data_IF_535531969183
#
_entry.id   IF_535531969183
#
_cell.length_a   1.000
_cell.length_b   1.000
_cell.length_c   1.000
_cell.angle_alpha   90.00
_cell.angle_beta   90.00
_cell.angle_gamma   90.00
#
_symmetry.space_group_name_H-M   'P 1'
#
loop_
_entity.id
_entity.type
_entity.pdbx_description
1 polymer ?
#
# COMPACT_ATOMS: atom_id res chain seq x y z
N UNK A 1 -16.24 -8.97 -4.78
CA UNK A 1 -15.19 -9.25 -3.81
C UNK A 1 -14.23 -9.00 -4.65
N UNK A 2 -13.09 -8.01 -4.42
CA UNK A 2 -11.96 -8.33 -5.15
C UNK A 2 -11.03 -9.01 -4.95
N UNK A 3 -9.98 -9.21 -5.48
CA UNK A 3 -8.71 -9.87 -5.47
C UNK A 3 -7.74 -8.92 -5.48
N UNK A 4 -6.44 -9.34 -4.50
CA UNK A 4 -5.18 -8.74 -5.03
C UNK A 4 -4.69 -10.01 -5.60
N UNK A 5 -3.76 -9.46 -6.88
CA UNK A 5 -3.14 -10.99 -7.61
C UNK A 5 -1.84 -10.23 -7.62
N UNK A 6 -0.72 -11.07 -7.84
CA UNK A 6 0.90 -11.08 -8.09
C UNK A 6 1.02 -11.41 -8.76
N UNK A 7 1.74 -10.73 -9.98
CA UNK A 7 1.89 -11.39 -11.47
C UNK A 7 3.92 -10.81 -11.66
N UNK A 8 4.81 -11.56 -11.69
CA UNK A 8 6.16 -10.96 -11.73
C UNK A 8 6.19 -10.44 -13.39
N UNK A 9 6.74 -9.72 -13.61
CA UNK A 9 7.32 -9.37 -14.74
C UNK A 9 8.39 -9.68 -15.48
N UNK A 10 8.77 -10.72 -16.55
CA UNK A 10 9.98 -10.27 -17.04
C UNK A 10 10.22 -9.92 -18.12
N UNK A 11 10.45 -8.80 -19.08
CA UNK A 11 10.92 -8.67 -20.03
C UNK A 11 9.94 -9.26 -21.27
N UNK A 12 8.91 -8.82 -21.45
CA UNK A 12 7.68 -8.84 -22.42
C UNK A 12 6.91 -10.23 -22.41
N UNK A 13 7.15 -10.83 -21.31
CA UNK A 13 6.22 -12.45 -21.08
C UNK A 13 5.46 -11.73 -20.27
N UNK A 14 3.94 -12.26 -20.45
CA UNK A 14 3.16 -12.03 -19.82
C UNK A 14 2.77 -13.49 -18.57
N UNK A 15 3.30 -13.68 -17.71
CA UNK A 15 3.37 -14.68 -17.05
C UNK A 15 2.11 -14.92 -16.37
N UNK A 16 2.07 -16.18 -15.77
CA UNK A 16 0.42 -16.52 -15.04
C UNK A 16 0.64 -15.66 -13.51
N UNK A 17 -0.64 -15.63 -12.89
CA UNK A 17 -0.67 -15.28 -11.54
C UNK A 17 0.13 -16.13 -10.66
N UNK A 18 1.30 -15.39 -10.11
CA UNK A 18 1.82 -15.99 -9.22
C UNK A 18 1.27 -16.48 -7.63
N UNK A 19 0.27 -15.37 -6.98
CA UNK A 19 -0.20 -15.68 -6.11
C UNK A 19 -1.61 -14.51 -5.83
N UNK A 20 -2.53 -15.18 -5.36
CA UNK A 20 -3.71 -14.53 -5.00
C UNK A 20 -4.27 -13.96 -3.55
N UNK A 21 -5.07 -13.13 -2.99
CA UNK A 21 -5.24 -12.80 -1.96
C UNK A 21 -6.74 -12.18 -1.90
N UNK A 22 -7.41 -12.19 -1.20
CA UNK A 22 -8.67 -11.67 -1.25
C UNK A 22 -8.49 -10.36 -0.62
N UNK A 23 -8.96 -9.24 -0.73
CA UNK A 23 -8.86 -7.97 0.00
C UNK A 23 -9.88 -7.77 0.83
N UNK A 24 -9.58 -7.17 1.98
CA UNK A 24 -10.29 -7.68 3.18
C UNK A 24 -10.08 -5.78 3.94
N UNK A 25 -11.06 -5.71 4.87
CA UNK A 25 -10.93 -4.54 5.75
C UNK A 25 -10.54 -4.76 7.22
N UNK A 26 -10.11 -5.72 7.48
CA UNK A 26 -9.59 -6.06 8.98
C UNK A 26 -8.39 -5.44 9.31
N UNK A 27 -8.60 -4.25 10.21
CA UNK A 27 -7.61 -3.86 10.84
C UNK A 27 -6.42 -4.72 11.56
N UNK A 28 -5.12 -4.38 11.66
CA UNK A 28 -3.68 -4.99 12.27
C UNK A 28 -3.94 -4.55 13.59
N UNK A 29 -4.22 -5.56 14.42
CA UNK A 29 -4.19 -5.62 15.72
C UNK A 29 -3.18 -5.03 16.60
N UNK A 30 -2.19 -4.70 15.65
CA UNK A 30 -0.66 -3.82 16.06
C UNK A 30 -0.41 -2.74 15.14
N UNK A 31 0.03 -1.98 16.10
CA UNK A 31 0.82 -0.72 15.42
C UNK A 31 1.89 -0.89 14.70
N UNK A 32 2.09 -1.44 13.41
CA UNK A 32 3.60 -1.41 13.09
C UNK A 32 4.59 -0.52 13.59
N UNK A 33 4.53 0.77 14.04
CA UNK A 33 5.33 1.36 14.69
C UNK A 33 5.60 1.85 15.84
N UNK A 34 4.89 1.19 16.67
CA UNK A 34 4.64 0.72 17.99
C UNK A 34 5.21 -0.72 18.79
N UNK A 35 6.02 -2.06 17.79
CA UNK A 35 5.86 -3.39 18.25
C UNK A 35 7.02 -3.86 18.26
N UNK A 36 8.41 -2.92 17.80
CA UNK A 36 9.34 -3.50 17.78
C UNK A 36 10.18 -3.07 18.55
N UNK A 37 11.22 -4.28 18.80
CA UNK A 37 11.86 -4.05 20.57
C UNK A 37 12.96 -3.20 20.60
N UNK A 38 13.47 -2.59 19.77
CA UNK A 38 13.82 -1.12 19.41
C UNK A 38 12.91 -0.17 19.25
N UNK A 39 12.08 0.46 20.59
CA UNK A 39 10.80 1.93 20.37
C UNK A 39 11.51 2.35 18.79
N UNK A 40 10.33 2.72 18.01
CA UNK A 40 10.34 3.07 16.97
C UNK A 40 11.54 2.85 15.63
N UNK A 41 11.81 1.52 15.88
CA UNK A 41 12.68 1.20 14.44
C UNK A 41 12.01 0.98 13.39
N UNK A 42 10.83 0.52 12.93
CA UNK A 42 10.09 0.37 12.00
C UNK A 42 9.31 2.31 11.17
N UNK A 43 9.50 2.77 12.21
CA UNK A 43 8.98 4.36 12.16
C UNK A 43 10.13 4.76 11.53
N UNK A 44 11.26 4.94 12.44
CA UNK A 44 12.63 5.85 11.86
C UNK A 44 13.25 4.81 10.37
N UNK A 45 12.89 3.76 9.86
CA UNK A 45 12.85 2.97 8.54
C UNK A 45 12.18 3.42 7.84
N UNK A 46 10.92 3.65 8.09
CA UNK A 46 9.85 3.84 7.02
C UNK A 46 10.41 5.51 6.53
N UNK A 47 10.54 6.40 7.42
CA UNK A 47 11.01 8.08 7.99
C UNK A 47 12.76 7.66 7.03
N UNK A 48 13.23 7.01 6.63
CA UNK A 48 14.42 7.13 6.05
C UNK A 48 14.33 6.42 4.31
N UNK A 49 13.40 5.43 4.00
CA UNK A 49 13.11 5.47 2.73
C UNK A 49 12.35 6.88 2.31
N UNK A 50 11.61 7.28 2.83
CA UNK A 50 10.62 8.56 2.65
C UNK A 50 11.50 9.83 2.27
N UNK A 51 12.18 10.24 3.01
CA UNK A 51 13.60 11.13 2.72
C UNK A 51 14.41 10.64 1.42
N UNK A 52 14.30 9.23 1.17
CA UNK A 52 15.86 8.35 0.06
C UNK A 52 14.49 9.17 -1.35
N UNK A 53 13.33 9.05 -1.42
CA UNK A 53 12.45 9.31 -2.00
C UNK A 53 11.84 10.44 -3.04
N UNK A 54 12.09 11.48 -1.46
CA UNK A 54 11.65 12.94 -2.02
C UNK A 54 12.60 13.88 -2.32
N UNK A 55 13.63 13.14 -2.58
CA UNK A 55 15.06 14.28 -2.31
C UNK A 55 15.42 15.35 -2.59
N UNK A 56 14.21 15.91 -1.20
CA UNK A 56 14.58 17.32 -0.55
C UNK A 56 14.61 16.59 0.81
N UNK A 57 15.56 17.62 1.58
CA UNK A 57 16.07 17.60 2.58
C UNK A 57 15.40 17.48 4.41
N UNK A 58 14.18 16.61 4.00
CA UNK A 58 13.24 16.63 5.16
C UNK A 58 13.62 16.52 6.50
N UNK A 59 14.10 17.21 7.21
CA UNK A 59 14.10 17.14 9.10
C UNK A 59 13.71 16.39 9.54
N UNK A 60 14.32 15.11 10.42
CA UNK A 60 13.50 14.39 11.21
C UNK A 60 12.35 14.59 12.13
N UNK A 61 11.63 16.22 12.05
CA UNK A 61 10.79 16.46 12.80
C UNK A 61 9.60 16.69 12.39
N UNK A 62 9.16 15.92 10.90
CA UNK A 62 7.77 15.80 10.54
C UNK A 62 7.39 14.44 10.81
N UNK A 63 6.13 14.50 11.48
CA UNK A 63 5.06 13.76 12.17
C UNK A 63 4.90 12.53 10.64
N UNK A 64 5.30 11.51 10.86
CA UNK A 64 5.50 10.39 9.81
C UNK A 64 3.76 9.70 9.93
N UNK A 65 2.62 10.06 9.17
CA UNK A 65 1.27 9.31 8.95
C UNK A 65 1.56 7.66 8.36
N UNK A 66 0.48 7.00 8.98
CA UNK A 66 0.69 5.76 9.14
C UNK A 66 -1.25 5.30 8.69
N UNK A 67 -1.37 5.69 7.47
CA UNK A 67 -2.91 5.04 7.09
C UNK A 67 -2.83 3.94 6.73
N UNK A 68 -3.96 3.35 7.66
CA UNK A 68 -4.25 1.67 6.77
C UNK A 68 -5.30 1.95 5.76
N UNK A 69 -4.54 0.97 4.70
CA UNK A 69 -5.38 0.70 3.25
C UNK A 69 -6.30 -0.64 2.89
N UNK A 70 -5.89 -1.81 3.57
CA UNK A 70 -6.62 -2.96 3.56
C UNK A 70 -6.07 -4.02 4.03
N UNK A 71 -6.65 -5.38 4.66
CA UNK A 71 -5.87 -6.48 4.56
C UNK A 71 -6.16 -7.90 3.43
N UNK A 72 -5.52 -8.20 3.24
CA UNK A 72 -5.13 -9.27 2.20
C UNK A 72 -5.01 -10.40 2.22
N UNK A 73 -5.93 -11.42 2.12
CA UNK A 73 -5.80 -12.86 2.98
C UNK A 73 -5.43 -14.19 1.72
N UNK A 74 -4.45 -14.18 1.74
CA UNK A 74 -3.64 -15.07 0.48
C UNK A 74 -4.58 -16.56 1.08
N UNK A 75 -3.57 -17.03 -0.52
CA UNK A 75 -4.27 -18.78 -0.26
C UNK A 75 -3.44 -19.72 0.96
N UNK A 76 -2.93 -19.48 1.36
CA UNK A 76 -2.41 -19.78 2.97
C UNK A 76 -3.40 -19.91 3.77
N UNK A 77 -4.01 -18.85 4.02
CA UNK A 77 -5.00 -17.98 5.33
C UNK A 77 -3.66 -17.14 5.75
N UNK A 78 -2.73 -16.43 5.42
CA UNK A 78 -1.92 -15.68 5.84
C UNK A 78 -2.50 -14.46 5.67
N UNK A 79 -2.40 -13.49 6.33
CA UNK A 79 -3.06 -12.35 6.57
C UNK A 79 -2.31 -11.30 6.27
N UNK A 80 -2.00 -9.96 5.53
CA UNK A 80 -1.30 -9.25 4.84
C UNK A 80 -1.81 -8.33 4.94
N UNK A 81 -1.28 -6.80 6.15
CA UNK A 81 -1.81 -5.75 6.10
C UNK A 81 -1.03 -4.30 5.92
N UNK A 82 -1.85 -3.67 4.64
CA UNK A 82 -1.16 -2.64 3.93
C UNK A 82 -1.87 -0.90 4.45
N UNK A 83 -0.07 -0.81 4.35
CA UNK A 83 -0.44 0.70 4.95
C UNK A 83 0.12 1.72 3.91
N UNK A 84 -0.30 3.34 3.92
CA UNK A 84 0.27 4.34 3.35
C UNK A 84 1.33 4.90 4.20
N UNK A 85 2.34 5.01 3.79
CA UNK A 85 3.08 6.16 4.91
C UNK A 85 3.87 7.31 4.26
N UNK A 86 3.71 8.46 4.66
CA UNK A 86 3.73 9.75 4.49
C UNK A 86 4.34 10.51 5.54
N UNK A 87 4.90 11.80 5.05
CA UNK A 87 4.96 13.24 5.99
C UNK A 87 3.80 14.16 5.37
N UNK A 88 3.27 13.98 4.01
CA UNK A 88 2.08 15.26 3.73
C UNK A 88 0.90 15.04 4.30
N UNK A 89 0.58 13.57 4.20
CA UNK A 89 -0.19 12.75 3.87
C UNK A 89 -1.23 13.22 2.60
N UNK A 90 -2.12 13.28 1.80
CA UNK A 90 -2.69 13.40 0.50
C UNK A 90 -2.17 14.44 -0.27
N UNK A 91 -0.92 15.33 0.26
CA UNK A 91 -0.64 16.09 -0.75
C UNK A 91 0.48 15.81 -1.27
N UNK A 92 1.34 14.59 -1.56
CA UNK A 92 2.63 14.28 -1.81
C UNK A 92 2.32 12.43 -2.26
N UNK A 93 2.09 12.35 -3.34
CA UNK A 93 2.10 10.94 -3.84
C UNK A 93 3.31 10.37 -4.18
N UNK A 94 3.69 11.42 -4.64
CA UNK A 94 5.50 10.72 -5.53
C UNK A 94 6.16 10.82 -4.05
N UNK A 95 5.74 11.51 -2.63
CA UNK A 95 6.83 10.92 -1.65
C UNK A 95 6.25 9.78 -0.57
N UNK A 96 5.25 9.33 -1.08
CA UNK A 96 4.75 8.34 -0.07
C UNK A 96 5.66 7.04 -0.20
N UNK A 97 5.06 5.70 0.62
CA UNK A 97 5.59 4.43 0.78
C UNK A 97 4.50 3.49 1.16
N UNK A 98 4.51 2.35 0.60
CA UNK A 98 3.76 1.35 0.96
C UNK A 98 4.00 0.60 2.17
N UNK A 99 3.96 0.41 3.50
CA UNK A 99 4.48 -0.67 4.02
C UNK A 99 3.40 -1.42 4.70
N UNK A 100 4.00 -2.85 4.48
CA UNK A 100 3.38 -4.09 4.01
C UNK A 100 3.73 -4.72 5.30
N UNK A 101 2.34 -5.29 6.68
CA UNK A 101 3.06 -5.85 8.11
C UNK A 101 2.30 -7.52 7.89
N UNK A 102 3.37 -8.15 8.21
CA UNK A 102 2.82 -9.53 8.37
C UNK A 102 2.75 -10.17 10.18
N UNK A 103 1.68 -10.93 10.76
CA UNK A 103 1.99 -11.79 11.97
C UNK A 103 3.40 -12.12 11.76
N UNK A 104 4.22 -12.35 12.62
CA UNK A 104 5.57 -13.37 12.47
C UNK A 104 5.31 -14.61 12.82
N UNK A 105 3.81 -14.98 13.88
CA UNK A 105 3.34 -15.98 13.76
C UNK A 105 1.83 -16.10 14.26
N UNK A 106 1.63 -16.83 14.89
CA UNK A 106 -0.04 -17.30 15.20
C UNK A 106 -0.26 -16.98 16.45
N UNK A 107 0.92 -15.79 16.91
CA UNK A 107 0.47 -15.84 18.65
C UNK A 107 0.33 -13.83 18.60
N UNK A 108 0.14 -13.24 17.17
CA UNK A 108 0.22 -12.31 16.71
C UNK A 108 0.47 -10.97 18.20
N UNK A 109 2.10 -11.21 18.17
CA UNK A 109 2.76 -10.25 19.18
C UNK A 109 3.98 -9.15 18.59
N UNK A 110 4.11 -9.96 17.51
CA UNK A 110 5.53 -9.53 16.81
C UNK A 110 4.88 -9.18 15.07
N UNK A 111 5.53 -8.01 14.66
CA UNK A 111 4.89 -8.20 13.02
C UNK A 111 6.83 -8.01 12.26
N UNK A 112 6.53 -8.94 11.02
CA UNK A 112 7.17 -8.53 9.73
C UNK A 112 7.10 -7.15 9.08
N UNK A 113 8.18 -6.48 8.64
CA UNK A 113 7.45 -5.36 7.70
C UNK A 113 8.21 -5.39 6.29
N UNK A 114 7.81 -5.12 5.32
CA UNK A 114 7.92 -4.67 4.37
C UNK A 114 7.52 -3.62 3.58
N UNK A 115 8.77 -2.85 2.68
CA UNK A 115 8.16 -0.86 2.12
C UNK A 115 8.63 -1.56 1.07
N UNK A 116 7.53 -0.66 0.37
CA UNK A 116 7.56 -0.36 -1.58
C UNK A 116 7.41 1.02 -1.66
N UNK A 117 7.76 1.88 -2.54
CA UNK A 117 7.72 3.18 -3.19
C UNK A 117 6.65 3.19 -4.32
N UNK A 118 5.60 4.16 -3.06
CA UNK A 118 4.25 3.95 -4.23
C UNK A 118 3.97 4.26 -5.59
N UNK A 119 5.36 5.17 -6.71
CA UNK A 119 5.56 5.94 -7.55
C UNK A 119 6.18 4.83 -8.43
N UNK A 120 6.82 4.15 -8.15
CA UNK A 120 8.21 2.85 -8.33
C UNK A 120 7.12 2.13 -8.65
N UNK A 121 6.86 1.53 -10.06
CA UNK A 121 6.73 0.32 -10.62
C UNK A 121 7.57 -0.57 -10.72
N UNK A 122 7.51 -1.30 -9.58
CA UNK A 122 8.36 -2.55 -9.84
C UNK A 122 8.73 -3.03 -11.30
N UNK A 123 10.07 -3.59 -11.82
CA UNK A 123 10.12 -3.43 -13.12
C UNK A 123 10.19 -5.37 -12.88
N UNK A 124 9.44 -6.08 -11.75
CA UNK A 124 9.73 -7.49 -11.45
C UNK A 124 8.44 -8.08 -11.07
N UNK A 125 8.04 -7.26 -10.76
CA UNK A 125 6.78 -7.44 -10.42
C UNK A 125 5.40 -6.78 -10.53
N UNK A 126 4.30 -6.67 -10.81
CA UNK A 126 2.72 -6.38 -10.87
C UNK A 126 1.84 -6.61 -9.81
N UNK A 127 1.36 -5.95 -8.72
CA UNK A 127 0.09 -6.35 -7.81
C UNK A 127 -1.20 -5.08 -8.68
N UNK A 128 -1.74 -6.64 -9.18
CA UNK A 128 -3.48 -5.97 -9.65
C UNK A 128 -4.39 -5.98 -8.67
N UNK A 129 -5.22 -4.92 -8.51
CA UNK A 129 -6.76 -5.50 -7.97
C UNK A 129 -7.63 -5.27 -9.20
N UNK A 130 -8.11 -6.59 -9.58
CA UNK A 130 -9.32 -6.92 -10.83
C UNK A 130 -8.23 -5.70 -12.09
N UNK A 131 -7.20 -6.49 -12.44
CA UNK A 131 -6.39 -5.64 -13.13
C UNK A 131 -6.07 -4.43 -13.60
N UNK A 132 -6.21 -3.37 -11.97
CA UNK A 132 -6.31 -2.12 -11.89
C UNK A 132 -4.35 -2.49 -11.28
N UNK A 133 -3.97 -1.33 -11.54
CA UNK A 133 -2.29 -1.25 -10.74
C UNK A 133 -2.45 -0.71 -9.25
N UNK A 134 -2.25 -2.03 -8.46
CA UNK A 134 -2.79 -1.38 -7.00
C UNK A 134 -1.93 -0.31 -6.73
N UNK A 135 -0.77 0.32 -7.16
CA UNK A 135 -0.35 1.54 -6.95
C UNK A 135 -1.48 2.89 -7.33
N UNK A 136 -1.74 2.67 -8.80
CA UNK A 136 -2.53 3.41 -9.04
C UNK A 136 -3.89 3.69 -8.36
N UNK A 137 -4.50 2.39 -7.72
CA UNK A 137 -5.91 2.20 -7.05
C UNK A 137 -5.21 2.82 -6.28
N UNK A 138 -4.72 2.92 -4.95
CA UNK A 138 -3.90 3.58 -3.70
C UNK A 138 -4.16 5.19 -3.80
N UNK A 139 -3.01 5.23 -5.47
CA UNK A 139 -2.69 6.61 -5.62
C UNK A 139 -4.35 7.87 -5.98
N UNK A 140 -5.24 6.80 -6.54
CA UNK A 140 -6.23 7.29 -6.91
C UNK A 140 -7.34 7.58 -5.51
N UNK A 141 -7.11 6.71 -4.96
CA UNK A 141 -7.85 6.84 -3.90
C UNK A 141 -7.90 8.33 -2.85
N UNK A 142 -5.89 7.82 -2.34
CA UNK A 142 -5.60 9.13 -1.29
C UNK A 142 -4.85 10.17 -2.20
N UNK A 143 -4.89 10.86 -3.40
CA UNK A 143 -4.52 11.87 -3.88
C UNK A 143 -5.34 12.23 -5.07
N UNK A 144 -7.02 11.26 -5.32
CA UNK A 144 -7.90 11.64 -6.17
C UNK A 144 -8.66 12.42 -5.89
N UNK A 145 -9.37 13.61 -7.12
CA UNK A 145 -10.28 14.48 -6.89
C UNK A 145 -11.61 14.08 -6.77
N UNK A 146 -11.89 12.50 -6.99
CA UNK A 146 -13.15 12.02 -6.93
C UNK A 146 -13.58 11.92 -5.85
N UNK A 147 -14.57 12.58 -5.52
CA UNK A 147 -15.83 12.69 -4.23
C UNK A 147 -16.75 10.85 -4.63
N UNK A 148 -16.67 10.17 -4.45
CA UNK A 148 -17.10 8.62 -4.56
C UNK A 148 -17.69 7.89 -3.28
N UNK A 149 -17.76 9.54 -2.30
CA UNK A 149 -17.70 9.32 -0.47
C UNK A 149 -17.85 7.93 -0.04
N UNK A 150 -16.97 7.26 -0.22
CA UNK A 150 -16.16 5.93 0.22
C UNK A 150 -15.10 6.59 1.54
N UNK A 151 -15.76 5.40 2.66
CA UNK A 151 -15.22 5.51 3.62
C UNK A 151 -14.08 5.25 4.33
N UNK A 152 -13.20 3.78 3.54
CA UNK A 152 -12.08 3.41 3.14
C UNK A 152 -11.63 2.99 2.14
N UNK A 153 -10.63 2.57 1.93
CA UNK A 153 -9.62 2.16 0.76
C UNK A 153 -10.56 1.53 0.03
N UNK A 154 -10.92 -0.02 1.32
CA UNK A 154 -11.73 -1.01 1.09
C UNK A 154 -12.85 -0.90 0.38
N UNK A 155 -13.81 0.02 0.72
CA UNK A 155 -15.19 0.34 -0.10
C UNK A 155 -14.49 0.86 -1.12
N UNK A 156 -13.52 2.00 -1.55
CA UNK A 156 -13.26 2.60 -3.02
C UNK A 156 -12.69 0.88 -3.96
N UNK A 157 -12.37 0.24 -3.50
CA UNK A 157 -12.36 -1.02 -4.08
C UNK A 157 -13.75 -1.67 -5.06
N UNK A 158 -14.37 -1.50 -3.65
CA UNK A 158 -15.64 -2.31 -4.01
C UNK A 158 -16.71 -1.17 -4.83
N UNK A 159 -16.42 -0.03 -5.13
CA UNK A 159 -17.65 1.06 -5.52
C UNK A 159 -17.43 0.27 -7.29
N UNK A 160 -18.59 0.61 -7.36
CA UNK A 160 -18.93 0.12 -9.05
C UNK A 160 -18.02 0.93 -10.10
N UNK A 161 -17.76 2.00 -9.83
CA UNK A 161 -16.96 2.96 -10.41
C UNK A 161 -15.31 2.85 -10.34
N UNK A 162 -15.48 1.81 -9.37
CA UNK A 162 -13.49 2.44 -9.25
C UNK A 162 -12.34 2.26 -10.37
N UNK A 163 -12.79 1.66 -11.19
CA UNK A 163 -12.05 1.19 -12.80
C UNK A 163 -11.65 2.74 -13.05
N UNK A 164 -13.59 3.26 -13.42
CA UNK A 164 -13.30 4.38 -14.45
C UNK A 164 -12.56 5.49 -12.86
N UNK A 165 -12.81 5.33 -12.21
CA UNK A 165 -12.06 6.71 -11.01
C UNK A 165 -10.25 6.64 -10.57
N UNK A 166 -9.80 5.41 -10.97
CA UNK A 166 -8.30 5.31 -10.98
C UNK A 166 -8.14 5.34 -12.70
N UNK A 167 -8.86 5.59 -13.77
CA UNK A 167 -8.63 5.78 -15.28
C UNK A 167 -8.35 7.22 -15.01
N UNK A 168 -9.53 7.70 -14.51
CA UNK A 168 -9.40 9.33 -14.31
C UNK A 168 -8.52 10.00 -14.01
N UNK A 169 -8.00 9.19 -12.65
CA UNK A 169 -6.80 10.15 -12.34
C UNK A 169 -5.46 9.98 -12.84
N UNK A 170 -5.48 8.94 -13.40
CA UNK A 170 -4.46 8.56 -14.27
C UNK A 170 -4.05 9.34 -15.22
N UNK A 171 -5.13 9.60 -15.87
CA UNK A 171 -5.56 11.05 -17.32
C UNK A 171 -5.08 11.95 -16.72
N UNK A 172 -5.15 12.15 -15.71
CA UNK A 172 -4.91 14.15 -14.95
C UNK A 172 -3.77 14.06 -14.42
N UNK A 173 -3.18 13.10 -14.17
CA UNK A 173 -1.77 13.52 -13.00
C UNK A 173 -0.68 12.59 -14.21
N UNK A 174 -0.93 12.09 -14.90
CA UNK A 174 0.09 11.30 -15.91
C UNK A 174 -0.22 11.41 -17.63
#
# INVERSE_FOLDING_TARGET
MNFLTYKPIIEGIDLQIKSQGMVGNEECKLDPFSVSSSEYQVENTARSYLQSVQKHGYTNHLKTELIFLNSVEDENNEMYFYFLVSFKGRNDPDGSIILIAQYEDETEQELTVEYQTLKESSRTHLKLINEINYHDAVSAYCFGQVDLSCLCFYDFTQHPDFAQAVTMHNLLNY
#
